data_IF_866545722735
#
_entry.id   IF_866545722735
#
_cell.length_a   1.000
_cell.length_b   1.000
_cell.length_c   1.000
_cell.angle_alpha   90.00
_cell.angle_beta   90.00
_cell.angle_gamma   90.00
#
_symmetry.space_group_name_H-M   'P 1'
#
loop_
_entity.id
_entity.type
_entity.pdbx_description
1 polymer ?
#
# COMPACT_ATOMS: atom_id res chain seq x y z
N UNK A 1 -39.53 -23.31 31.54
CA UNK A 1 -38.62 -22.80 29.88
C UNK A 1 -37.41 -23.37 30.30
N UNK A 2 -37.07 -24.35 29.73
CA UNK A 2 -35.54 -25.57 30.13
C UNK A 2 -35.35 -25.54 28.51
N UNK A 3 -33.66 -24.42 28.79
CA UNK A 3 -32.79 -24.70 27.28
C UNK A 3 -32.11 -26.07 27.34
N UNK A 4 -32.42 -26.61 26.55
CA UNK A 4 -31.57 -27.82 26.07
C UNK A 4 -30.35 -27.80 26.23
N UNK A 5 -29.27 -28.85 26.34
CA UNK A 5 -27.83 -28.74 26.62
C UNK A 5 -26.95 -28.64 25.31
N UNK A 6 -28.00 -29.02 24.37
CA UNK A 6 -27.25 -29.43 22.41
C UNK A 6 -27.75 -27.95 21.68
N UNK A 7 -28.18 -26.44 22.31
CA UNK A 7 -27.96 -25.27 22.06
C UNK A 7 -26.58 -24.44 22.77
N UNK A 8 -26.39 -24.91 23.66
CA UNK A 8 -24.99 -24.36 23.86
C UNK A 8 -23.75 -24.61 23.53
N UNK A 9 -23.86 -25.84 22.75
CA UNK A 9 -22.47 -26.74 22.40
C UNK A 9 -22.20 -26.10 21.09
N UNK A 10 -23.43 -25.64 20.09
CA UNK A 10 -23.00 -24.95 18.88
C UNK A 10 -22.67 -23.76 19.22
N UNK A 11 -23.08 -23.06 20.05
CA UNK A 11 -22.53 -21.67 19.76
C UNK A 11 -21.10 -21.50 20.72
N UNK A 12 -20.91 -22.50 21.41
CA UNK A 12 -19.06 -22.99 21.32
C UNK A 12 -18.24 -23.24 20.10
N UNK A 13 -18.78 -24.22 19.49
CA UNK A 13 -18.60 -24.59 18.04
C UNK A 13 -17.74 -23.49 17.32
N UNK A 14 -18.93 -22.32 16.70
CA UNK A 14 -19.13 -21.34 15.89
C UNK A 14 -17.96 -20.09 16.57
N UNK A 15 -17.44 -20.05 17.83
CA UNK A 15 -17.04 -19.37 18.29
C UNK A 15 -15.56 -19.58 18.20
N UNK A 16 -14.91 -21.13 18.15
CA UNK A 16 -13.82 -21.50 18.19
C UNK A 16 -13.24 -21.08 16.87
N UNK A 17 -13.92 -21.31 15.68
CA UNK A 17 -13.62 -21.40 14.11
C UNK A 17 -13.23 -20.04 13.43
N UNK A 18 -13.57 -19.03 14.17
CA UNK A 18 -13.48 -17.66 13.83
C UNK A 18 -11.85 -16.76 14.57
N UNK A 19 -11.31 -17.72 14.97
CA UNK A 19 -10.06 -17.44 16.20
C UNK A 19 -8.51 -17.48 15.18
N UNK A 20 -8.74 -18.02 14.48
CA UNK A 20 -7.35 -18.61 13.63
C UNK A 20 -7.52 -18.27 11.91
N UNK A 21 -7.43 -16.92 11.57
CA UNK A 21 -7.32 -16.82 10.53
C UNK A 21 -6.31 -15.87 10.50
N UNK A 22 -4.83 -15.47 11.53
CA UNK A 22 -4.09 -14.69 11.17
C UNK A 22 -3.42 -15.09 9.54
N UNK A 23 -3.97 -14.55 8.65
CA UNK A 23 -3.56 -14.80 7.25
C UNK A 23 -2.17 -13.76 6.74
N UNK A 24 -1.79 -15.25 6.41
CA UNK A 24 -0.35 -14.37 5.72
C UNK A 24 -0.68 -13.35 4.25
N UNK A 25 -0.44 -12.39 4.61
CA UNK A 25 -1.24 -11.05 3.04
C UNK A 25 -0.70 -9.40 3.77
N UNK A 26 -0.63 -8.96 3.32
CA UNK A 26 -0.54 -7.37 3.12
C UNK A 26 -1.80 -7.28 4.42
N UNK A 27 -1.37 -6.30 5.71
CA UNK A 27 -1.76 -5.52 6.32
C UNK A 27 -2.94 -4.61 6.16
N UNK A 28 -3.77 -3.81 6.78
CA UNK A 28 -4.70 -2.72 6.63
C UNK A 28 -3.50 -1.65 5.46
N UNK A 29 -3.90 -1.34 4.71
CA UNK A 29 -3.33 0.09 3.62
C UNK A 29 -4.00 1.25 4.11
N UNK A 30 -2.51 1.92 4.76
CA UNK A 30 -2.32 3.50 5.74
C UNK A 30 -1.48 4.38 4.47
N UNK A 31 -2.88 5.51 4.40
CA UNK A 31 -2.00 6.46 3.66
C UNK A 31 -0.76 7.09 4.47
N UNK A 32 0.65 7.19 3.58
CA UNK A 32 1.61 7.52 3.64
C UNK A 32 2.44 8.85 3.21
N UNK A 33 1.86 9.39 2.02
CA UNK A 33 2.16 10.65 1.43
C UNK A 33 1.27 10.72 0.31
N UNK A 34 1.02 12.02 0.44
CA UNK A 34 0.10 12.55 -0.76
C UNK A 34 1.01 13.89 -1.44
N UNK A 35 1.06 14.03 -3.08
CA UNK A 35 1.17 15.27 -3.68
C UNK A 35 0.31 15.73 -4.65
N UNK A 36 0.46 17.01 -4.50
CA UNK A 36 -0.39 17.56 -5.34
C UNK A 36 0.60 18.29 -6.84
N UNK A 37 -0.34 18.15 -7.94
CA UNK A 37 0.67 18.36 -9.36
C UNK A 37 0.52 20.27 -8.93
N UNK A 38 1.44 20.64 -10.14
CA UNK A 38 2.08 22.27 -10.02
C UNK A 38 0.69 22.70 -10.12
N UNK A 39 -0.24 22.81 -10.86
CA UNK A 39 -1.66 23.81 -10.82
C UNK A 39 -2.63 22.79 -10.11
N UNK A 40 -2.53 21.83 -9.35
CA UNK A 40 -3.95 21.29 -8.47
C UNK A 40 -4.44 20.88 -8.70
N UNK A 41 -4.42 20.58 -9.91
CA UNK A 41 -5.89 19.55 -10.74
C UNK A 41 -5.30 18.33 -10.43
N UNK A 42 -4.04 17.33 -10.07
CA UNK A 42 -4.00 16.02 -9.84
C UNK A 42 -3.38 15.96 -8.31
N UNK A 43 -4.01 14.84 -7.46
CA UNK A 43 -3.33 14.73 -5.79
C UNK A 43 -3.25 13.17 -6.18
N UNK A 44 -1.31 13.32 -6.15
CA UNK A 44 -0.79 11.70 -6.31
C UNK A 44 -0.80 11.08 -4.74
N UNK A 45 -1.41 9.96 -4.37
CA UNK A 45 -1.11 9.44 -2.76
C UNK A 45 -0.30 8.12 -2.76
N UNK A 46 0.17 8.02 -2.24
CA UNK A 46 0.80 6.51 -1.75
C UNK A 46 0.40 6.06 -0.57
N UNK A 47 0.02 4.76 -0.38
CA UNK A 47 -0.14 4.10 0.64
C UNK A 47 0.42 3.00 0.72
N UNK A 48 0.75 2.93 2.15
CA UNK A 48 1.72 1.40 2.39
C UNK A 48 0.88 0.34 3.09
N UNK A 49 1.54 -0.82 3.34
CA UNK A 49 0.80 -1.89 3.89
C UNK A 49 2.26 -2.82 4.47
N UNK A 50 2.14 -2.74 5.49
CA UNK A 50 3.20 -4.09 6.04
C UNK A 50 2.04 -4.90 6.47
N UNK A 51 2.83 -6.26 6.43
CA UNK A 51 2.47 -7.87 6.29
C UNK A 51 1.56 -7.67 8.05
N UNK A 52 0.78 -8.11 8.47
CA UNK A 52 -0.19 -8.66 9.44
C UNK A 52 0.83 -9.57 10.42
N UNK A 53 1.09 -8.93 11.80
CA UNK A 53 2.18 -9.72 12.39
C UNK A 53 1.85 -11.09 12.38
N UNK A 54 2.96 -11.71 11.90
CA UNK A 54 3.72 -12.91 12.03
C UNK A 54 4.02 -13.36 13.72
N UNK A 55 3.50 -13.78 14.51
CA UNK A 55 3.70 -14.04 15.89
C UNK A 55 5.30 -14.59 16.08
N UNK A 56 6.55 -13.84 16.85
CA UNK A 56 7.53 -14.17 16.94
C UNK A 56 8.77 -13.37 16.18
N UNK A 57 8.92 -12.57 15.44
CA UNK A 57 9.82 -11.91 14.82
C UNK A 57 9.55 -10.10 14.98
N UNK A 58 10.05 -9.53 15.64
CA UNK A 58 10.00 -7.60 15.47
C UNK A 58 10.74 -7.17 14.40
N UNK A 59 11.95 -7.51 13.88
CA UNK A 59 13.07 -7.28 12.89
C UNK A 59 12.74 -8.42 11.66
N UNK A 60 12.20 -9.12 11.13
CA UNK A 60 12.10 -10.46 10.19
C UNK A 60 11.81 -9.13 9.39
N UNK A 61 13.10 -9.40 8.04
CA UNK A 61 13.00 -8.91 6.37
C UNK A 61 11.29 -9.09 6.50
N UNK A 62 10.65 -8.25 5.93
CA UNK A 62 9.44 -8.12 5.81
C UNK A 62 8.72 -7.38 4.49
N UNK A 63 8.39 -7.25 3.22
CA UNK A 63 8.12 -6.48 2.38
C UNK A 63 7.06 -5.66 2.61
N UNK A 64 7.20 -4.36 2.02
CA UNK A 64 6.41 -3.55 2.48
C UNK A 64 5.34 -3.76 0.83
N UNK A 65 4.52 -3.45 0.66
CA UNK A 65 3.27 -3.75 0.17
C UNK A 65 3.00 -1.96 -0.38
N UNK A 66 3.51 -1.50 -1.78
CA UNK A 66 2.87 0.06 -1.71
C UNK A 66 1.44 0.01 -3.08
N UNK A 67 0.92 0.89 -2.66
CA UNK A 67 -0.54 1.33 -3.41
C UNK A 67 -0.43 2.64 -3.94
N UNK A 68 -0.11 2.88 -4.96
CA UNK A 68 -0.75 4.22 -5.85
C UNK A 68 -1.39 4.46 -5.80
N UNK A 69 -1.93 5.43 -6.06
CA UNK A 69 -3.37 6.09 -7.02
C UNK A 69 -3.31 7.95 -6.60
N UNK A 70 -4.19 8.16 -7.84
CA UNK A 70 -4.05 9.34 -8.39
C UNK A 70 -5.71 10.11 -8.30
N UNK A 71 -5.68 11.14 -7.78
CA UNK A 71 -6.89 11.62 -7.71
C UNK A 71 -7.00 13.04 -8.75
N UNK A 72 -8.20 12.96 -9.93
CA UNK A 72 -8.64 13.89 -10.22
C UNK A 72 -9.05 15.36 -9.10
N UNK A 73 -8.63 16.42 -9.42
CA UNK A 73 -9.26 17.30 -8.37
C UNK A 73 -10.81 18.14 -8.45
N UNK A 74 -10.53 17.92 -10.20
CA UNK A 74 -11.74 18.43 -10.92
C UNK A 74 -13.49 17.77 -10.49
N UNK A 75 -12.88 16.06 -11.22
CA UNK A 75 -13.87 14.84 -10.43
C UNK A 75 -14.38 14.35 -9.81
N UNK A 76 -12.95 14.34 -9.18
CA UNK A 76 -12.98 13.52 -7.53
C UNK A 76 -12.77 11.91 -7.54
N UNK A 77 -12.38 11.85 -9.40
CA UNK A 77 -12.23 10.51 -9.74
C UNK A 77 -11.07 10.17 -9.18
N UNK A 78 -10.54 8.72 -8.55
CA UNK A 78 -9.65 8.45 -8.35
C UNK A 78 -9.47 6.94 -9.05
N UNK A 79 -8.02 6.80 -9.61
CA UNK A 79 -7.49 6.14 -10.54
C UNK A 79 -6.31 4.90 -10.03
N UNK A 80 -5.96 3.83 -9.81
CA UNK A 80 -5.40 3.02 -9.75
C UNK A 80 -4.11 3.31 -10.51
N UNK A 81 -2.84 3.72 -9.93
CA UNK A 81 -1.50 3.93 -10.73
C UNK A 81 -1.01 2.91 -10.78
N UNK A 82 -0.25 2.45 -9.74
CA UNK A 82 0.56 1.02 -9.53
C UNK A 82 0.11 0.39 -8.08
N UNK A 83 0.47 -0.90 -8.28
CA UNK A 83 0.67 -1.53 -6.76
C UNK A 83 2.12 -2.62 -7.06
N UNK A 84 2.86 -2.35 -6.07
CA UNK A 84 4.30 -3.15 -6.05
C UNK A 84 4.94 -3.48 -4.94
N UNK A 85 5.62 -4.24 -4.57
CA UNK A 85 6.36 -5.10 -3.53
C UNK A 85 7.59 -4.48 -3.07
N UNK A 86 8.19 -4.11 -2.31
CA UNK A 86 9.26 -3.68 -1.96
C UNK A 86 9.68 -4.62 -0.66
N UNK A 87 11.25 -5.33 -0.91
CA UNK A 87 11.99 -6.00 -0.23
C UNK A 87 12.19 -5.19 1.11
N UNK A 88 12.46 -5.56 2.37
CA UNK A 88 12.70 -4.72 3.23
C UNK A 88 13.85 -5.43 4.05
N UNK A 89 15.07 -5.52 4.10
CA UNK A 89 16.61 -5.27 4.86
C UNK A 89 15.48 -5.65 6.41
N UNK A 90 14.60 -4.93 7.22
CA UNK A 90 14.30 -5.08 8.36
C UNK A 90 14.40 -3.87 9.32
N UNK A 91 14.20 -2.61 7.97
CA UNK A 91 14.44 -1.01 8.83
C UNK A 91 13.16 -0.58 8.48
N UNK A 92 12.33 0.02 9.06
CA UNK A 92 11.20 0.76 9.03
C UNK A 92 10.49 1.35 7.49
N UNK A 93 9.43 1.38 7.10
CA UNK A 93 9.22 2.26 5.67
C UNK A 93 9.33 3.48 6.67
N UNK A 94 10.13 4.59 5.94
CA UNK A 94 10.03 5.95 6.20
C UNK A 94 10.24 6.56 4.85
N UNK A 95 9.95 8.23 5.14
CA UNK A 95 9.95 9.27 3.97
C UNK A 95 11.18 9.41 3.07
N UNK A 96 12.19 8.78 3.69
CA UNK A 96 13.26 8.65 2.68
C UNK A 96 13.21 7.60 1.59
N UNK A 97 12.48 6.53 2.19
CA UNK A 97 12.46 5.53 1.11
C UNK A 97 11.61 5.52 -0.54
N UNK A 98 10.70 7.57 -0.31
CA UNK A 98 9.69 7.60 -1.43
C UNK A 98 10.62 8.88 -1.62
N UNK A 99 10.60 8.95 -3.14
CA UNK A 99 10.74 10.64 -4.15
C UNK A 99 9.54 10.45 -4.76
N UNK A 100 9.11 11.67 -4.93
CA UNK A 100 7.91 12.31 -5.70
C UNK A 100 8.35 13.45 -6.41
N UNK A 101 8.50 13.61 -7.91
CA UNK A 101 9.09 14.76 -8.10
C UNK A 101 7.60 15.25 -9.77
N UNK A 102 7.20 15.58 -9.80
CA UNK A 102 6.36 16.49 -10.49
C UNK A 102 7.44 16.83 -11.65
N UNK A 103 7.67 16.78 -12.75
CA UNK A 103 8.50 17.27 -14.03
C UNK A 103 7.71 17.99 -14.81
N UNK A 104 6.27 18.07 -15.01
CA UNK A 104 5.46 18.74 -15.44
C UNK A 104 3.46 18.69 -14.67
N UNK A 105 3.27 19.87 -15.46
CA UNK A 105 1.43 19.73 -14.39
C UNK A 105 1.37 18.26 -14.85
N UNK A 106 1.25 17.32 -15.43
CA UNK A 106 0.57 15.97 -16.06
C UNK A 106 1.74 15.08 -15.56
N UNK A 107 2.64 15.03 -15.31
CA UNK A 107 3.67 14.10 -15.53
C UNK A 107 4.41 13.91 -13.97
N UNK A 108 4.77 12.61 -13.19
CA UNK A 108 5.13 12.48 -12.04
C UNK A 108 6.26 11.27 -12.38
N UNK A 109 7.59 12.02 -11.84
CA UNK A 109 8.30 10.86 -11.38
C UNK A 109 8.21 9.85 -9.60
N UNK A 110 8.51 8.64 -10.05
CA UNK A 110 8.23 7.71 -8.38
C UNK A 110 9.37 7.07 -8.37
N UNK A 111 10.01 7.34 -7.46
CA UNK A 111 11.06 6.27 -6.66
C UNK A 111 11.18 5.33 -5.68
N UNK A 112 11.25 4.25 -5.85
CA UNK A 112 10.77 3.64 -4.69
C UNK A 112 12.16 3.13 -4.23
N UNK A 113 12.23 3.08 -2.55
CA UNK A 113 13.88 2.37 -2.30
C UNK A 113 13.65 1.90 -0.67
N UNK A 114 13.29 0.70 -0.70
CA UNK A 114 13.41 0.45 0.54
C UNK A 114 14.84 -0.41 0.86
N UNK A 115 15.61 0.68 1.73
CA UNK A 115 16.70 1.07 2.24
C UNK A 115 18.05 0.54 1.33
N UNK A 116 18.42 -0.24 1.64
CA UNK A 116 19.82 -0.90 0.39
C UNK A 116 19.99 -1.59 -0.49
N UNK A 117 18.26 -2.11 -1.01
CA UNK A 117 17.54 -3.00 -2.24
C UNK A 117 17.41 -2.39 -3.46
N UNK A 118 17.46 -2.86 -4.71
CA UNK A 118 16.82 -2.09 -5.66
C UNK A 118 15.68 -1.23 -5.86
N UNK A 119 16.19 -0.47 -6.46
CA UNK A 119 15.23 1.19 -6.54
C UNK A 119 14.32 0.31 -7.90
N UNK A 120 12.89 1.09 -7.59
CA UNK A 120 11.78 1.00 -8.40
C UNK A 120 11.62 2.28 -8.82
N UNK A 121 11.46 2.48 -10.20
CA UNK A 121 11.36 3.96 -10.41
C UNK A 121 10.05 4.07 -11.41
N UNK A 122 9.09 5.18 -11.20
CA UNK A 122 7.87 4.84 -12.23
C UNK A 122 7.36 6.44 -12.91
N UNK A 123 7.44 6.47 -14.30
CA UNK A 123 7.19 7.50 -15.03
C UNK A 123 5.74 7.34 -15.18
N UNK A 124 5.26 8.24 -14.78
CA UNK A 124 3.33 8.17 -14.55
C UNK A 124 2.85 9.79 -15.47
N UNK A 125 2.40 9.34 -16.92
CA UNK A 125 1.93 10.77 -17.68
C UNK A 125 0.42 10.82 -17.65
N UNK A 126 -0.08 12.13 -17.22
CA UNK A 126 -2.02 11.84 -17.51
C UNK A 126 -2.48 13.12 -18.56
N UNK A 127 -1.40 12.50 -19.58
CA UNK A 127 -2.09 13.80 -20.56
C UNK A 127 -3.06 13.68 -21.17
N UNK A 128 -3.43 12.26 -22.29
CA UNK A 128 -5.06 11.76 -22.42
C UNK A 128 -5.36 10.83 -21.88
N UNK A 129 -4.49 9.71 -21.19
CA UNK A 129 -4.62 8.06 -21.01
C UNK A 129 -3.68 8.34 -19.83
N UNK A 130 -4.25 7.65 -18.69
CA UNK A 130 -2.74 7.42 -17.62
C UNK A 130 -2.00 6.42 -18.42
N UNK A 131 -1.00 6.78 -18.24
CA UNK A 131 0.26 6.07 -18.96
C UNK A 131 1.53 5.22 -17.68
N UNK A 132 1.82 4.78 -17.58
CA UNK A 132 2.71 4.06 -15.86
C UNK A 132 3.81 3.87 -16.92
N UNK A 133 4.79 3.55 -16.73
CA UNK A 133 5.94 3.13 -17.34
C UNK A 133 7.15 3.07 -16.54
N UNK A 134 7.87 1.71 -16.07
CA UNK A 134 8.98 1.63 -15.28
C UNK A 134 10.21 2.09 -15.51
N UNK A 135 11.33 3.11 -15.05
CA UNK A 135 12.37 3.45 -15.11
C UNK A 135 13.32 2.72 -14.51
N UNK A 136 14.54 2.49 -15.08
CA UNK A 136 15.34 1.53 -15.03
C UNK A 136 16.25 2.55 -13.97
N UNK A 137 16.36 3.69 -13.80
CA UNK A 137 17.18 4.65 -13.01
C UNK A 137 16.02 5.49 -12.52
N UNK A 138 16.66 5.28 -11.24
CA UNK A 138 16.20 6.62 -9.81
C UNK A 138 17.59 6.31 -8.83
#
# INVERSE_FOLDING_TARGET
MTHTPLELAKAVFILLITIMSSGCGPGPQLPFTEKSSPDNKFSFRIAISEPREILGCEFCRRPFYVYATIQNNLSSEVFNVFETRLENDGVPFNDQNISLRWVSRNTLIVCLRASDLPKKGYHVSMEKIMVVSDLDNC
#
